data_IF_216455094940
#
_entry.id   IF_216455094940
#
_cell.length_a   1.000
_cell.length_b   1.000
_cell.length_c   1.000
_cell.angle_alpha   90.00
_cell.angle_beta   90.00
_cell.angle_gamma   90.00
#
_symmetry.space_group_name_H-M   'P 1'
#
loop_
_entity.id
_entity.type
_entity.pdbx_description
1 polymer ?
#
# COMPACT_ATOMS: atom_id res chain seq x y z
N UNK A 1 9.32 -20.97 54.85
CA UNK A 1 8.46 -22.61 54.63
C UNK A 1 8.10 -22.57 53.61
N UNK A 2 9.00 -23.43 52.78
CA UNK A 2 8.20 -24.58 51.80
C UNK A 2 8.64 -23.41 50.12
N UNK A 3 10.22 -24.00 49.78
CA UNK A 3 9.90 -23.90 48.08
C UNK A 3 9.43 -24.30 47.20
N UNK A 4 9.01 -24.24 46.38
CA UNK A 4 8.62 -24.68 44.85
C UNK A 4 9.70 -24.70 43.77
N UNK A 5 10.71 -25.60 43.50
CA UNK A 5 11.80 -25.82 43.02
C UNK A 5 11.35 -25.71 41.22
N UNK A 6 11.59 -24.98 40.53
CA UNK A 6 11.54 -24.84 39.28
C UNK A 6 12.44 -26.43 38.46
N UNK A 7 11.66 -27.24 38.09
CA UNK A 7 12.61 -28.00 36.89
C UNK A 7 12.47 -27.47 36.12
N UNK A 8 13.66 -26.92 34.86
CA UNK A 8 13.09 -27.23 33.64
C UNK A 8 13.97 -28.38 33.34
N UNK A 9 13.34 -29.06 32.42
CA UNK A 9 13.18 -29.95 31.82
C UNK A 9 13.55 -30.05 30.27
N UNK A 10 14.90 -30.01 30.16
CA UNK A 10 15.34 -30.00 28.64
C UNK A 10 14.99 -31.03 27.88
N UNK A 11 14.03 -30.88 26.63
CA UNK A 11 13.60 -31.89 26.36
C UNK A 11 14.96 -32.89 25.20
N UNK A 12 15.15 -34.24 25.90
CA UNK A 12 16.22 -34.96 25.30
C UNK A 12 16.68 -34.99 23.45
N UNK A 13 17.53 -35.21 22.77
CA UNK A 13 17.82 -34.41 21.40
C UNK A 13 16.69 -35.64 20.83
N UNK A 14 16.68 -36.82 21.68
CA UNK A 14 15.67 -37.98 20.56
C UNK A 14 14.22 -37.60 20.36
N UNK A 15 13.84 -36.84 21.37
CA UNK A 15 12.12 -36.51 21.42
C UNK A 15 12.11 -35.11 20.38
N UNK A 16 13.01 -34.20 19.92
CA UNK A 16 13.05 -33.41 18.95
C UNK A 16 13.14 -33.94 17.70
N UNK A 17 13.94 -34.88 17.57
CA UNK A 17 13.67 -35.99 16.48
C UNK A 17 12.61 -36.65 15.86
N UNK A 18 12.30 -37.32 16.89
CA UNK A 18 10.81 -38.32 16.47
C UNK A 18 9.96 -36.96 16.55
N UNK A 19 9.75 -35.67 16.60
CA UNK A 19 8.71 -34.79 16.50
C UNK A 19 8.77 -34.08 15.18
N UNK A 20 9.75 -34.17 14.44
CA UNK A 20 10.17 -33.33 13.52
C UNK A 20 10.49 -34.27 12.08
N UNK A 21 11.16 -35.68 12.25
CA UNK A 21 11.30 -36.48 11.13
C UNK A 21 10.43 -37.81 11.10
N UNK A 22 9.94 -38.48 11.89
CA UNK A 22 9.47 -39.50 11.97
C UNK A 22 10.02 -40.69 12.05
N UNK A 23 11.55 -40.79 12.66
CA UNK A 23 12.47 -41.95 12.68
C UNK A 23 11.65 -43.24 13.06
N UNK A 24 12.00 -44.35 12.87
CA UNK A 24 11.83 -45.94 13.16
C UNK A 24 13.08 -46.44 12.98
N UNK A 25 13.08 -47.19 14.37
CA UNK A 25 14.35 -48.21 13.90
C UNK A 25 14.22 -49.60 14.08
N UNK A 26 14.64 -49.88 12.65
CA UNK A 26 13.66 -51.63 11.87
C UNK A 26 15.52 -51.78 12.18
N UNK A 27 15.91 -53.26 12.71
CA UNK A 27 17.28 -54.30 12.40
C UNK A 27 17.88 -53.09 13.04
N UNK A 28 18.20 -52.14 13.52
CA UNK A 28 19.36 -51.29 13.59
C UNK A 28 20.25 -50.76 12.85
N UNK A 29 19.26 -49.77 11.39
CA UNK A 29 19.29 -49.45 11.31
C UNK A 29 18.04 -47.95 11.41
N UNK A 30 18.34 -46.80 11.32
CA UNK A 30 17.71 -45.44 10.91
C UNK A 30 16.69 -45.35 9.53
N UNK A 31 15.47 -45.77 9.51
CA UNK A 31 15.38 -45.07 8.24
C UNK A 31 14.36 -44.21 8.47
N UNK A 32 14.42 -42.88 7.69
CA UNK A 32 13.34 -41.53 7.49
C UNK A 32 12.18 -41.90 6.60
N UNK A 33 11.44 -41.67 7.47
CA UNK A 33 9.55 -42.04 6.77
C UNK A 33 9.26 -40.49 5.76
N UNK A 34 10.00 -39.65 5.80
CA UNK A 34 9.63 -38.25 5.09
C UNK A 34 10.99 -38.00 4.18
N UNK A 35 11.33 -37.97 2.92
CA UNK A 35 12.48 -37.57 2.41
C UNK A 35 11.42 -37.60 1.04
N UNK A 36 11.69 -35.91 0.50
CA UNK A 36 10.77 -35.63 -1.03
C UNK A 36 11.56 -36.62 -2.05
N UNK A 37 10.43 -37.30 -2.74
CA UNK A 37 11.16 -38.29 -3.49
C UNK A 37 12.66 -37.99 -4.92
N UNK A 38 12.61 -36.66 -5.32
CA UNK A 38 13.72 -36.27 -5.65
C UNK A 38 15.37 -36.67 -4.61
N UNK A 39 15.26 -36.40 -3.23
CA UNK A 39 16.53 -36.22 -2.46
C UNK A 39 17.14 -37.52 -2.31
N UNK A 40 15.79 -38.29 -1.94
CA UNK A 40 15.86 -39.97 -2.13
C UNK A 40 16.62 -40.52 -3.10
N UNK A 41 16.78 -40.70 -3.90
CA UNK A 41 17.46 -41.24 -5.26
C UNK A 41 18.35 -40.88 -5.43
N UNK A 42 19.41 -39.57 -4.77
CA UNK A 42 20.66 -39.51 -4.72
C UNK A 42 21.09 -39.31 -3.72
N UNK A 43 21.01 -39.41 -2.34
CA UNK A 43 21.29 -39.92 -1.50
C UNK A 43 21.82 -41.86 -1.55
N UNK A 44 20.60 -42.47 -2.03
CA UNK A 44 20.67 -43.89 -1.99
C UNK A 44 21.59 -44.36 -3.20
N UNK A 45 21.84 -43.68 -4.67
CA UNK A 45 22.70 -44.09 -5.40
C UNK A 45 24.16 -43.54 -4.73
N UNK A 46 24.50 -42.97 -3.75
CA UNK A 46 25.55 -42.11 -3.48
C UNK A 46 26.06 -42.81 -2.73
N UNK A 47 25.27 -43.32 -1.41
CA UNK A 47 25.73 -44.09 -0.47
C UNK A 47 26.03 -45.90 -0.81
N UNK A 48 25.00 -46.42 -1.64
CA UNK A 48 25.68 -47.59 -2.30
C UNK A 48 27.20 -47.83 -3.03
N UNK A 49 27.35 -46.51 -3.42
CA UNK A 49 29.02 -46.37 -4.43
C UNK A 49 30.03 -46.44 -2.94
N UNK A 50 29.70 -45.37 -1.89
CA UNK A 50 30.54 -45.86 -0.86
C UNK A 50 30.69 -46.65 0.23
N UNK A 51 30.10 -47.52 0.48
CA UNK A 51 29.67 -48.68 0.86
C UNK A 51 30.83 -49.47 0.16
N UNK A 52 31.01 -49.36 -1.00
CA UNK A 52 32.00 -50.34 -1.67
C UNK A 52 33.45 -49.76 -1.61
N UNK A 53 33.53 -48.65 -0.99
CA UNK A 53 35.33 -48.36 -1.09
C UNK A 53 36.04 -48.45 0.33
N UNK A 54 35.16 -48.68 1.99
CA UNK A 54 36.02 -48.59 2.64
C UNK A 54 35.57 -50.08 3.93
N UNK A 55 36.89 -50.74 4.36
CA UNK A 55 36.76 -51.90 4.92
C UNK A 55 37.63 -51.08 5.76
N UNK A 56 36.62 -50.84 7.05
CA UNK A 56 37.18 -50.58 8.67
C UNK A 56 36.39 -49.74 9.06
N UNK A 57 36.98 -49.46 10.38
CA UNK A 57 35.75 -49.06 11.75
C UNK A 57 36.32 -47.38 11.51
N UNK A 58 36.24 -46.58 10.59
CA UNK A 58 36.71 -44.87 10.06
C UNK A 58 35.06 -44.61 9.41
N UNK A 59 33.97 -45.13 9.23
CA UNK A 59 33.33 -44.61 8.26
C UNK A 59 31.66 -44.48 9.05
N UNK A 60 31.90 -44.55 10.56
CA UNK A 60 30.46 -43.63 11.07
C UNK A 60 30.63 -42.30 11.42
N UNK A 61 31.28 -42.18 11.46
CA UNK A 61 32.25 -40.67 11.84
C UNK A 61 32.01 -39.50 10.64
N UNK A 62 32.92 -40.12 9.25
CA UNK A 62 32.51 -39.60 8.26
C UNK A 62 31.25 -39.43 7.75
N UNK A 63 30.51 -40.28 8.11
CA UNK A 63 29.30 -40.70 7.18
C UNK A 63 28.36 -39.80 8.07
N UNK A 64 28.24 -39.45 9.56
CA UNK A 64 27.44 -38.48 10.34
C UNK A 64 28.20 -36.85 9.73
N UNK A 65 29.35 -36.56 9.29
CA UNK A 65 29.44 -35.49 9.17
C UNK A 65 29.14 -35.15 7.61
N UNK A 66 29.00 -35.87 6.70
CA UNK A 66 28.33 -35.81 5.44
C UNK A 66 27.59 -35.82 5.33
N UNK A 67 26.46 -36.33 6.34
CA UNK A 67 24.59 -36.35 6.05
C UNK A 67 24.33 -34.55 6.83
N UNK A 68 25.14 -34.61 7.62
CA UNK A 68 25.05 -33.20 8.76
C UNK A 68 24.92 -32.27 7.76
N UNK A 69 26.38 -31.91 6.54
CA UNK A 69 26.93 -31.08 5.87
C UNK A 69 25.63 -31.32 4.23
N UNK A 70 25.12 -32.60 4.11
CA UNK A 70 24.22 -32.36 2.91
C UNK A 70 22.89 -31.93 3.32
N UNK A 71 22.55 -32.17 4.92
CA UNK A 71 21.34 -31.74 4.60
C UNK A 71 21.31 -30.18 5.65
N UNK A 72 22.27 -29.73 5.89
CA UNK A 72 22.22 -28.05 6.24
C UNK A 72 22.52 -27.35 4.70
N UNK A 73 23.06 -28.32 3.88
CA UNK A 73 22.90 -27.49 2.22
C UNK A 73 21.61 -27.78 1.44
N UNK A 74 20.76 -28.58 2.22
CA UNK A 74 19.20 -29.05 1.28
C UNK A 74 18.42 -28.38 1.65
N UNK A 75 18.44 -27.74 3.17
CA UNK A 75 17.58 -26.79 4.04
C UNK A 75 17.72 -25.30 3.41
N UNK A 76 19.23 -24.94 3.35
CA UNK A 76 19.35 -23.82 3.35
C UNK A 76 18.83 -23.51 1.77
N UNK A 77 18.08 -24.27 0.82
CA UNK A 77 18.02 -24.34 -0.59
C UNK A 77 16.65 -24.33 -0.71
N UNK A 78 15.92 -25.00 0.28
CA UNK A 78 14.70 -24.92 0.39
C UNK A 78 14.09 -23.68 0.16
N UNK A 79 12.66 -23.18 -1.20
CA UNK A 79 12.36 -21.73 -1.73
C UNK A 79 11.80 -21.04 -0.15
N UNK A 80 11.28 -21.91 0.94
CA UNK A 80 10.27 -22.00 1.87
C UNK A 80 11.82 -21.34 3.21
N UNK A 81 12.60 -21.40 2.99
CA UNK A 81 13.95 -20.88 3.77
C UNK A 81 14.03 -19.91 3.10
N UNK A 82 14.78 -19.52 1.74
CA UNK A 82 15.67 -18.97 1.43
C UNK A 82 15.11 -17.35 1.70
N UNK A 83 13.57 -16.70 2.07
CA UNK A 83 12.94 -15.87 2.07
C UNK A 83 13.29 -15.14 3.73
N UNK A 84 13.23 -16.24 4.55
CA UNK A 84 13.06 -16.04 6.01
C UNK A 84 14.82 -15.81 6.36
N UNK A 85 15.74 -16.36 5.87
CA UNK A 85 16.81 -15.94 6.04
C UNK A 85 17.52 -13.90 5.22
N UNK A 86 17.14 -14.33 4.08
CA UNK A 86 16.83 -12.56 3.22
C UNK A 86 16.07 -11.86 3.87
N UNK A 87 15.06 -12.28 4.89
CA UNK A 87 14.37 -11.23 5.57
C UNK A 87 14.76 -10.91 6.87
N UNK A 88 15.79 -11.98 7.43
CA UNK A 88 16.34 -11.58 8.94
C UNK A 88 17.42 -10.43 8.64
N UNK A 89 18.08 -11.30 7.71
CA UNK A 89 19.46 -10.41 7.03
C UNK A 89 19.30 -9.06 6.77
N UNK A 90 17.91 -8.48 5.87
CA UNK A 90 17.30 -7.36 5.61
C UNK A 90 17.07 -6.64 7.35
N UNK A 91 16.52 -7.45 8.23
CA UNK A 91 16.20 -6.21 9.47
C UNK A 91 17.07 -6.06 9.99
N UNK A 92 18.29 -6.69 9.93
CA UNK A 92 19.58 -6.99 11.18
C UNK A 92 20.37 -5.15 10.11
N UNK A 93 20.47 -5.33 9.36
CA UNK A 93 20.95 -4.41 8.05
C UNK A 93 19.91 -3.15 8.33
N UNK A 94 18.57 -3.01 8.34
CA UNK A 94 17.94 -1.97 8.56
C UNK A 94 18.58 -1.17 9.51
N UNK A 95 18.70 -2.15 10.85
CA UNK A 95 18.68 -2.25 12.32
C UNK A 95 19.80 -0.77 12.00
N UNK A 96 21.07 -1.15 11.56
CA UNK A 96 22.12 -0.56 11.64
C UNK A 96 22.28 0.57 10.52
N UNK A 97 20.88 0.55 9.27
CA UNK A 97 20.79 1.91 9.09
C UNK A 97 20.02 2.86 10.09
N UNK A 98 19.40 2.73 10.76
CA UNK A 98 18.22 2.79 12.07
C UNK A 98 17.68 3.86 11.25
N UNK A 99 16.95 4.16 10.66
CA UNK A 99 15.86 4.86 10.33
C UNK A 99 15.13 5.13 8.25
N UNK A 100 14.30 5.08 8.55
CA UNK A 100 13.42 4.99 7.08
C UNK A 100 12.82 6.36 7.00
N UNK A 101 13.05 7.05 5.74
CA UNK A 101 11.88 8.37 5.82
C UNK A 101 10.73 8.45 4.82
N UNK A 102 10.01 8.54 4.71
CA UNK A 102 8.87 8.14 4.21
C UNK A 102 7.78 9.51 4.00
N UNK A 103 7.94 9.86 2.58
CA UNK A 103 7.10 10.92 1.94
C UNK A 103 5.62 10.41 2.32
N UNK A 104 4.56 10.84 2.71
CA UNK A 104 3.26 10.51 2.32
C UNK A 104 2.12 11.47 2.43
N UNK A 105 0.67 11.49 2.11
CA UNK A 105 -0.09 12.22 1.53
C UNK A 105 -0.37 13.49 3.01
N UNK A 106 -0.73 14.24 3.07
CA UNK A 106 -0.67 15.24 4.12
C UNK A 106 -1.78 15.08 5.02
N UNK A 107 -1.60 13.97 5.84
CA UNK A 107 -2.73 13.77 7.29
C UNK A 107 -2.04 13.29 8.18
N UNK A 108 -1.66 14.33 9.32
CA UNK A 108 -1.63 14.16 11.00
C UNK A 108 -1.44 12.74 10.96
N UNK A 109 -3.46 12.43 11.18
CA UNK A 109 -3.26 10.59 11.39
C UNK A 109 -2.83 9.72 10.91
N UNK A 110 -2.29 10.08 9.71
CA UNK A 110 -1.34 8.70 8.85
C UNK A 110 -0.33 8.49 9.18
N UNK A 111 0.62 10.04 9.33
CA UNK A 111 1.75 9.87 10.01
C UNK A 111 1.73 9.18 11.75
N UNK A 112 0.88 9.52 12.30
CA UNK A 112 0.95 9.03 13.69
C UNK A 112 0.58 7.54 13.60
N UNK A 113 0.04 7.22 12.53
CA UNK A 113 -0.42 5.57 12.29
C UNK A 113 0.45 4.72 12.00
N UNK A 114 1.70 5.01 10.88
CA UNK A 114 2.34 4.94 10.57
C UNK A 114 3.46 4.64 11.43
N UNK A 115 4.05 5.59 12.35
CA UNK A 115 5.04 5.19 12.85
C UNK A 115 5.00 4.86 14.20
N UNK A 116 3.42 4.83 15.08
CA UNK A 116 3.18 4.03 16.01
C UNK A 116 2.72 2.50 15.42
N UNK A 117 2.24 2.09 14.62
CA UNK A 117 2.04 1.02 14.14
C UNK A 117 3.59 0.56 13.35
N UNK A 118 4.16 0.70 12.94
CA UNK A 118 5.98 0.43 12.73
C UNK A 118 6.84 0.22 13.28
N UNK A 119 6.68 0.83 14.51
CA UNK A 119 7.61 1.01 15.70
C UNK A 119 7.24 -0.03 16.44
N UNK A 120 5.84 -0.44 16.93
CA UNK A 120 5.48 -1.28 17.82
C UNK A 120 6.29 -2.94 17.33
N UNK A 121 6.16 -2.98 15.61
CA UNK A 121 7.26 -4.57 14.96
C UNK A 121 8.56 -3.98 14.89
N UNK A 122 9.47 -3.11 14.71
CA UNK A 122 10.54 -2.21 14.13
C UNK A 122 11.04 -1.64 14.97
N UNK A 123 11.01 -1.72 16.77
CA UNK A 123 10.99 -0.31 17.38
C UNK A 123 12.80 0.17 17.15
N UNK A 124 13.78 -0.85 16.70
CA UNK A 124 15.01 0.00 16.32
C UNK A 124 15.44 0.35 15.19
N UNK A 125 14.55 0.42 14.27
CA UNK A 125 14.35 1.13 13.08
C UNK A 125 13.49 2.53 13.36
N UNK A 126 14.05 3.60 13.26
CA UNK A 126 12.84 5.19 13.17
C UNK A 126 12.23 5.19 11.80
N UNK A 127 11.05 4.90 11.91
CA UNK A 127 10.07 5.68 10.74
C UNK A 127 9.65 6.96 11.02
N UNK A 128 10.65 7.95 9.74
CA UNK A 128 9.95 9.20 10.13
C UNK A 128 9.21 9.62 8.74
N UNK A 129 7.90 10.04 9.06
CA UNK A 129 7.19 10.28 7.99
C UNK A 129 6.41 11.67 8.05
N UNK A 130 7.26 12.12 6.48
CA UNK A 130 6.77 13.77 6.29
C UNK A 130 5.25 13.96 5.62
N UNK A 131 4.34 14.22 5.90
CA UNK A 131 3.16 14.69 5.02
C UNK A 131 2.99 16.24 4.23
N UNK A 132 2.68 15.55 3.40
CA UNK A 132 2.47 16.93 2.22
C UNK A 132 1.52 17.02 1.49
N UNK A 133 1.08 17.87 0.77
CA UNK A 133 0.12 18.40 -0.33
C UNK A 133 0.00 17.96 -1.66
N UNK A 134 -0.02 17.66 -1.84
CA UNK A 134 -0.38 17.61 -3.91
C UNK A 134 0.98 17.18 -4.23
N UNK A 135 1.59 17.50 -4.82
CA UNK A 135 3.35 17.25 -5.49
C UNK A 135 4.43 17.90 -5.00
N UNK A 136 4.17 18.39 -3.59
CA UNK A 136 4.88 19.29 -2.71
C UNK A 136 6.29 18.24 -2.46
N UNK A 137 6.31 17.06 -1.77
CA UNK A 137 7.34 15.98 -1.59
C UNK A 137 8.09 15.62 -2.52
N UNK A 138 7.57 15.71 -3.76
CA UNK A 138 8.11 15.22 -5.46
C UNK A 138 8.52 16.34 -5.95
N UNK A 139 8.40 17.37 -5.25
CA UNK A 139 9.44 18.80 -6.17
C UNK A 139 10.42 18.63 -4.86
N UNK A 140 10.37 18.57 -3.76
CA UNK A 140 11.43 18.19 -2.93
C UNK A 140 12.35 16.94 -3.34
N UNK A 141 12.01 15.78 -3.72
CA UNK A 141 12.92 15.20 -4.09
C UNK A 141 13.46 15.46 -5.34
N UNK A 142 12.63 15.76 -6.35
CA UNK A 142 13.05 16.12 -7.52
C UNK A 142 14.18 17.52 -7.45
N UNK A 143 14.25 18.36 -6.32
CA UNK A 143 14.92 19.16 -5.92
C UNK A 143 16.31 18.51 -5.49
N UNK A 144 15.83 17.95 -4.52
CA UNK A 144 17.05 17.55 -3.54
C UNK A 144 18.33 16.64 -4.31
N UNK A 145 17.36 15.73 -5.71
CA UNK A 145 18.69 14.41 -6.52
C UNK A 145 19.09 15.69 -7.49
N UNK A 146 18.49 16.92 -7.91
CA UNK A 146 19.56 17.86 -8.77
C UNK A 146 20.59 18.67 -7.42
N UNK A 147 20.65 18.65 -6.54
CA UNK A 147 21.72 18.58 -5.53
C UNK A 147 22.63 18.00 -4.89
N UNK A 148 22.45 16.61 -5.26
CA UNK A 148 22.83 15.52 -5.05
C UNK A 148 22.60 15.20 -3.35
N UNK A 149 21.64 15.26 -2.99
CA UNK A 149 21.12 15.48 -1.64
C UNK A 149 20.00 14.60 -1.32
N UNK A 150 19.84 13.64 -0.45
CA UNK A 150 18.54 12.04 -1.11
C UNK A 150 18.11 12.36 0.71
N UNK A 151 17.27 12.34 0.84
CA UNK A 151 16.53 12.57 2.12
C UNK A 151 15.45 11.07 2.22
N UNK A 152 14.59 11.32 1.07
CA UNK A 152 13.49 10.23 1.19
C UNK A 152 13.92 9.15 0.87
N UNK A 153 13.16 7.89 1.03
CA UNK A 153 13.65 6.67 0.84
C UNK A 153 12.37 5.68 -0.06
N UNK A 154 11.45 6.13 0.58
CA UNK A 154 10.06 5.86 -0.10
C UNK A 154 9.03 7.16 -0.17
N UNK A 155 8.36 7.05 -1.11
CA UNK A 155 7.13 8.06 -1.24
C UNK A 155 5.60 6.87 -1.78
N UNK A 156 4.39 7.64 -0.57
CA UNK A 156 3.27 7.34 -0.94
C UNK A 156 2.66 8.27 -1.13
N UNK A 157 1.70 8.09 -2.62
CA UNK A 157 0.23 9.45 -2.67
C UNK A 157 0.10 8.68 -4.02
N UNK A 158 -0.61 10.11 -4.84
CA UNK A 158 -1.19 9.56 -5.76
C UNK A 158 -0.70 10.10 -7.14
N UNK A 159 -0.81 8.92 -8.16
CA UNK A 159 0.17 8.57 -9.41
C UNK A 159 0.40 9.64 -10.08
N UNK A 160 -0.85 10.66 -10.05
CA UNK A 160 -0.75 11.82 -11.03
C UNK A 160 1.14 12.56 -11.27
N UNK A 161 1.39 13.18 -9.87
CA UNK A 161 2.00 13.83 -9.11
C UNK A 161 4.12 12.73 -9.40
N UNK A 162 3.86 11.36 -9.58
CA UNK A 162 4.50 10.20 -9.83
C UNK A 162 5.19 10.00 -11.32
N UNK A 163 3.48 9.80 -12.01
CA UNK A 163 4.50 9.67 -13.34
C UNK A 163 4.32 10.84 -14.19
N UNK A 164 4.29 11.98 -13.60
CA UNK A 164 4.52 13.48 -14.44
C UNK A 164 5.84 13.68 -13.90
N UNK A 165 6.25 13.87 -12.14
CA UNK A 165 7.39 13.79 -11.95
C UNK A 165 8.79 12.92 -11.42
N UNK A 166 8.65 11.49 -10.65
CA UNK A 166 9.83 10.80 -10.67
C UNK A 166 9.89 10.12 -11.34
N UNK A 167 8.99 9.55 -12.26
CA UNK A 167 8.76 8.30 -13.22
C UNK A 167 9.65 8.94 -14.54
N UNK A 168 8.97 10.19 -15.16
CA UNK A 168 10.03 10.79 -16.17
C UNK A 168 11.41 11.24 -16.16
N UNK A 169 11.69 11.78 -14.28
CA UNK A 169 13.26 11.73 -14.15
C UNK A 169 14.06 10.59 -14.08
N UNK A 170 13.82 9.35 -14.24
CA UNK A 170 13.65 8.26 -13.47
C UNK A 170 14.38 7.78 -12.61
N UNK A 171 13.90 8.75 -11.18
CA UNK A 171 14.17 8.07 -10.00
C UNK A 171 13.38 7.29 -9.34
N UNK A 172 13.21 6.34 -10.06
CA UNK A 172 12.01 5.28 -9.61
C UNK A 172 13.45 3.84 -9.29
N UNK A 173 12.90 2.70 -8.66
CA UNK A 173 13.08 1.39 -8.64
C UNK A 173 12.40 0.56 -8.75
N UNK A 174 12.07 -0.64 -9.32
CA UNK A 174 11.52 -1.72 -9.72
C UNK A 174 11.20 -1.88 -8.14
N UNK A 175 9.94 -2.14 -7.94
CA UNK A 175 9.32 -2.65 -6.57
C UNK A 175 9.30 -3.90 -6.32
N UNK A 176 9.30 -4.87 -7.25
CA UNK A 176 8.70 -6.18 -6.91
C UNK A 176 10.48 -7.20 -6.16
N UNK A 177 11.15 -6.65 -6.95
CA UNK A 177 12.82 -7.22 -5.95
C UNK A 177 13.02 -6.51 -4.62
N UNK A 178 11.97 -5.65 -3.81
CA UNK A 178 12.01 -4.69 -2.79
C UNK A 178 10.73 -5.82 -1.97
N UNK A 179 9.89 -6.40 -2.02
CA UNK A 179 8.90 -6.95 -1.71
C UNK A 179 9.62 -9.06 -1.09
N UNK A 180 9.55 -8.90 -0.07
CA UNK A 180 10.37 -10.15 0.34
C UNK A 180 9.47 -11.35 0.90
N UNK A 181 8.40 -10.68 1.59
CA UNK A 181 7.55 -11.45 2.85
C UNK A 181 6.73 -12.41 1.58
N UNK A 182 6.31 -13.74 1.66
CA UNK A 182 5.57 -14.56 0.85
C UNK A 182 4.21 -13.96 0.64
N UNK A 183 3.79 -13.73 2.45
CA UNK A 183 1.90 -12.90 2.14
C UNK A 183 1.61 -11.33 1.30
N UNK A 184 3.31 -10.58 0.92
CA UNK A 184 3.20 -9.85 0.08
C UNK A 184 3.43 -9.98 -1.10
N UNK A 185 4.25 -11.14 -1.72
CA UNK A 185 4.61 -11.58 -3.15
C UNK A 185 3.48 -12.02 -3.21
N UNK A 186 2.89 -13.18 -2.72
CA UNK A 186 1.81 -13.81 -3.66
C UNK A 186 0.58 -13.13 -4.17
N UNK A 187 0.36 -13.23 -5.40
CA UNK A 187 -0.89 -12.15 -5.98
C UNK A 187 -2.52 -12.51 -5.54
N UNK A 188 -2.16 -14.19 -4.67
CA UNK A 188 -3.48 -14.63 -4.43
C UNK A 188 -3.88 -13.42 -3.03
N UNK A 189 -2.80 -13.25 -2.82
CA UNK A 189 -3.46 -12.00 -1.31
C UNK A 189 -4.22 -11.05 -1.68
N UNK A 190 -4.13 -10.45 -3.28
CA UNK A 190 -4.57 -9.40 -3.76
C UNK A 190 -5.77 -9.52 -4.59
N UNK A 191 -6.65 -8.53 -4.28
CA UNK A 191 -7.65 -8.60 -4.99
C UNK A 191 -7.33 -8.02 -6.48
N UNK A 192 -7.31 -8.31 -7.58
CA UNK A 192 -6.72 -8.33 -9.07
C UNK A 192 -5.19 -9.17 -9.11
N UNK A 193 -4.89 -9.37 -8.31
CA UNK A 193 -3.51 -9.84 -8.02
C UNK A 193 -2.53 -8.70 -8.30
N UNK A 194 -1.29 -8.95 -8.44
CA UNK A 194 -0.56 -7.21 -8.61
C UNK A 194 -1.02 -6.12 -9.61
N UNK A 195 -1.22 -5.02 -9.21
CA UNK A 195 -1.89 -4.17 -10.22
C UNK A 195 -0.89 -2.60 -9.55
N UNK A 196 -0.24 -1.81 -11.07
CA UNK A 196 0.79 -1.05 -11.47
C UNK A 196 -0.51 -0.02 -12.12
N UNK A 197 0.42 1.28 -12.06
CA UNK A 197 -0.11 2.55 -12.30
C UNK A 197 0.68 3.11 -13.66
N UNK A 198 2.23 2.30 -13.29
CA UNK A 198 2.72 2.57 -14.51
C UNK A 198 2.64 1.82 -16.20
N UNK A 199 2.96 1.94 -17.06
CA UNK A 199 2.74 1.03 -18.29
C UNK A 199 4.10 -0.05 -18.43
N UNK A 200 4.99 0.15 -18.10
CA UNK A 200 5.75 -0.56 -17.66
C UNK A 200 5.74 -1.96 -16.67
N UNK A 201 4.41 -1.23 -15.67
CA UNK A 201 4.13 -2.87 -14.91
C UNK A 201 5.47 -2.74 -13.51
N UNK A 202 5.98 -1.99 -13.88
CA UNK A 202 7.56 -2.25 -12.31
C UNK A 202 7.05 -1.44 -11.12
N UNK A 203 6.99 -0.28 -10.97
CA UNK A 203 7.39 1.08 -10.25
C UNK A 203 6.73 1.65 -9.62
N UNK A 204 5.29 1.68 -9.71
CA UNK A 204 4.13 2.33 -9.14
C UNK A 204 3.01 1.46 -8.61
N UNK A 205 3.58 1.12 -7.70
CA UNK A 205 2.24 -0.27 -6.93
C UNK A 205 1.13 0.58 -6.23
N UNK A 206 0.02 -0.22 -6.71
CA UNK A 206 -1.28 -0.15 -6.29
C UNK A 206 -1.67 -0.55 -5.32
N UNK A 207 -1.55 -0.39 -4.39
CA UNK A 207 -2.20 -1.23 -2.88
C UNK A 207 -3.66 -1.11 -1.96
N UNK A 208 -3.88 -0.31 -3.00
CA UNK A 208 -5.95 0.33 -2.72
C UNK A 208 -6.52 0.34 -4.12
N UNK A 209 -8.04 -0.19 -3.95
CA UNK A 209 -9.00 0.07 -4.47
C UNK A 209 -10.38 -0.10 -4.28
N UNK A 210 -11.03 1.31 -5.14
CA UNK A 210 -12.68 1.62 -4.23
C UNK A 210 -13.08 2.61 -5.01
N UNK A 211 -14.01 2.65 -5.06
CA UNK A 211 -15.12 3.80 -5.40
C UNK A 211 -14.85 4.58 -4.53
N UNK A 212 -15.28 5.98 -4.53
CA UNK A 212 -14.64 6.92 -3.78
C UNK A 212 -16.46 8.19 -3.99
N UNK A 213 -17.15 8.54 -3.53
CA UNK A 213 -18.37 9.75 -3.32
C UNK A 213 -17.19 10.35 -3.90
N UNK A 214 -17.73 11.65 -4.74
CA UNK A 214 -17.30 12.52 -4.94
C UNK A 214 -17.43 14.28 -4.71
N UNK A 215 -18.71 14.22 -3.95
CA UNK A 215 -19.29 14.84 -3.05
C UNK A 215 -19.60 15.29 -1.38
N UNK A 216 -18.96 15.74 -0.87
CA UNK A 216 -19.49 16.15 0.81
C UNK A 216 -20.60 16.87 0.88
N UNK A 217 -21.55 16.97 1.74
CA UNK A 217 -22.12 18.38 1.99
C UNK A 217 -22.58 18.77 3.63
N UNK A 218 -22.54 19.93 3.59
CA UNK A 218 -23.41 20.25 5.15
C UNK A 218 -24.53 19.95 5.26
N UNK A 219 -24.69 19.19 6.19
CA UNK A 219 -26.20 18.53 6.23
C UNK A 219 -27.24 19.73 7.10
N UNK A 220 -26.66 20.80 7.32
CA UNK A 220 -27.56 22.30 7.91
C UNK A 220 -27.71 22.74 6.57
N UNK A 221 -26.48 22.78 5.78
CA UNK A 221 -27.05 23.91 4.38
C UNK A 221 -27.50 23.39 3.59
N UNK A 222 -27.73 21.68 2.99
CA UNK A 222 -28.58 21.08 2.56
C UNK A 222 -28.88 19.93 2.72
N UNK A 223 -29.80 19.57 1.97
CA UNK A 223 -30.61 18.10 2.21
C UNK A 223 -30.33 16.82 0.76
N UNK A 224 -29.44 16.23 1.25
CA UNK A 224 -29.17 15.01 0.35
C UNK A 224 -30.24 14.99 -1.39
N UNK A 225 -31.16 15.09 -0.94
CA UNK A 225 -32.63 14.86 -1.79
C UNK A 225 -32.65 16.08 -2.92
N UNK A 226 -31.92 17.08 -2.27
CA UNK A 226 -31.89 18.32 -3.79
C UNK A 226 -30.65 18.03 -4.46
N UNK A 227 -29.55 16.81 -4.35
CA UNK A 227 -28.60 16.69 -5.49
C UNK A 227 -28.66 15.24 -5.47
N UNK A 228 -29.15 14.73 -6.65
CA UNK A 228 -29.54 13.41 -7.04
C UNK A 228 -28.59 12.98 -8.41
N UNK A 229 -28.01 14.27 -9.33
CA UNK A 229 -27.40 14.48 -10.38
C UNK A 229 -26.40 15.88 -10.48
N UNK A 230 -25.22 15.77 -11.15
CA UNK A 230 -24.44 16.36 -11.22
C UNK A 230 -24.93 17.69 -11.89
N UNK A 231 -26.25 17.63 -12.30
CA UNK A 231 -26.56 18.85 -12.99
C UNK A 231 -27.54 19.35 -12.52
N UNK A 232 -27.45 19.23 -10.67
CA UNK A 232 -28.25 19.60 -9.84
C UNK A 232 -27.26 20.76 -9.12
N UNK A 233 -25.86 20.46 -9.60
CA UNK A 233 -25.01 21.56 -9.27
C UNK A 233 -25.29 22.72 -9.56
N UNK A 234 -25.66 23.45 -10.64
CA UNK A 234 -26.09 24.02 -11.36
C UNK A 234 -27.18 25.22 -11.37
N UNK A 235 -27.97 24.55 -10.19
CA UNK A 235 -29.14 25.58 -9.63
C UNK A 235 -28.80 26.20 -8.48
N UNK A 236 -29.21 27.52 -9.30
CA UNK A 236 -29.16 28.99 -8.73
C UNK A 236 -29.09 29.02 -6.99
N UNK A 237 -29.22 28.31 -6.21
CA UNK A 237 -29.40 28.07 -4.91
C UNK A 237 -28.17 27.56 -4.29
N UNK A 238 -27.10 27.39 -5.21
CA UNK A 238 -25.81 26.77 -5.05
C UNK A 238 -24.76 27.82 -5.38
N UNK A 239 -25.48 28.44 -6.19
CA UNK A 239 -24.25 29.80 -6.52
C UNK A 239 -23.36 30.41 -5.38
N UNK A 240 -22.14 30.52 -5.67
CA UNK A 240 -21.16 30.95 -4.84
C UNK A 240 -21.08 29.92 -3.18
N UNK A 241 -21.81 28.39 -3.32
CA UNK A 241 -22.27 27.78 -2.14
C UNK A 241 -21.67 26.43 -2.41
N UNK A 242 -20.72 26.44 -3.33
CA UNK A 242 -20.07 25.32 -3.75
C UNK A 242 -18.61 25.02 -4.12
N UNK A 243 -17.33 24.38 -2.96
CA UNK A 243 -16.43 24.68 -2.77
C UNK A 243 -15.50 23.80 -3.74
N UNK A 244 -14.40 23.60 -4.27
CA UNK A 244 -13.42 22.90 -4.99
C UNK A 244 -11.88 23.08 -4.57
N UNK A 245 -11.57 21.61 -4.58
CA UNK A 245 -10.02 21.38 -4.71
C UNK A 245 -9.87 21.62 -5.47
N UNK A 246 -8.63 22.70 -5.90
CA UNK A 246 -7.87 22.99 -7.09
C UNK A 246 -7.55 22.18 -8.29
N UNK A 247 -8.58 22.23 -9.39
CA UNK A 247 -8.38 21.04 -10.07
C UNK A 247 -7.09 21.14 -11.38
N UNK A 248 -6.56 22.31 -11.61
CA UNK A 248 -5.53 22.75 -12.50
C UNK A 248 -3.85 22.41 -11.67
N UNK A 249 -3.77 21.61 -10.28
CA UNK A 249 -2.79 20.67 -9.74
C UNK A 249 -3.41 19.95 -9.25
N UNK A 250 -2.51 18.57 -9.51
CA UNK A 250 -2.17 17.32 -9.23
C UNK A 250 -2.94 16.91 -8.17
N UNK A 251 -4.20 15.75 -7.87
CA UNK A 251 -4.61 15.62 -6.60
C UNK A 251 -6.15 15.45 -6.91
N UNK A 252 -6.45 15.00 -5.65
CA UNK A 252 -8.35 14.80 -5.87
C UNK A 252 -9.41 15.96 -6.45
N UNK A 253 -9.08 16.90 -6.61
CA UNK A 253 -9.68 18.08 -7.26
C UNK A 253 -9.48 17.24 -8.83
N UNK A 254 -8.46 17.55 -9.03
CA UNK A 254 -8.08 17.25 -10.47
C UNK A 254 -8.70 15.99 -11.08
N UNK A 255 -8.52 14.70 -10.15
CA UNK A 255 -9.37 13.59 -10.24
C UNK A 255 -11.04 13.68 -10.91
N UNK A 256 -11.37 14.52 -9.70
CA UNK A 256 -12.77 14.71 -9.58
C UNK A 256 -13.41 15.84 -11.03
N UNK A 257 -12.29 16.36 -11.14
CA UNK A 257 -12.76 17.10 -12.66
C UNK A 257 -12.74 16.56 -13.62
N UNK A 258 -11.92 16.04 -13.75
CA UNK A 258 -11.41 14.74 -15.31
C UNK A 258 -12.60 13.93 -14.98
N UNK A 259 -13.54 13.29 -13.73
CA UNK A 259 -14.62 12.49 -14.46
C UNK A 259 -15.55 13.33 -14.58
N UNK A 260 -16.04 14.20 -13.78
CA UNK A 260 -17.10 15.56 -14.38
C UNK A 260 -16.91 15.38 -16.12
N UNK A 261 -15.71 16.26 -16.52
CA UNK A 261 -15.35 16.30 -18.20
C UNK A 261 -15.93 14.80 -18.92
N UNK A 262 -15.25 13.86 -18.38
CA UNK A 262 -15.64 13.07 -18.87
C UNK A 262 -17.27 11.92 -19.13
N UNK A 263 -17.65 12.50 -17.91
CA UNK A 263 -19.34 12.13 -18.09
C UNK A 263 -20.08 13.02 -18.32
N UNK A 264 -19.85 14.80 -18.28
CA UNK A 264 -21.11 15.74 -18.67
C UNK A 264 -20.20 16.53 -19.48
N UNK A 265 -19.31 16.57 -20.25
CA UNK A 265 -18.38 17.00 -20.94
C UNK A 265 -18.21 18.66 -20.83
N UNK A 266 -17.22 19.30 -21.41
CA UNK A 266 -16.82 20.37 -21.49
C UNK A 266 -18.41 21.99 -21.32
N UNK A 267 -18.96 21.94 -21.98
CA UNK A 267 -20.02 22.78 -22.06
C UNK A 267 -20.63 22.36 -20.26
N UNK A 268 -20.47 21.56 -19.50
CA UNK A 268 -21.44 21.16 -18.30
C UNK A 268 -20.08 21.82 -17.67
N UNK A 269 -18.87 21.92 -17.63
CA UNK A 269 -17.95 22.35 -16.52
C UNK A 269 -17.35 24.00 -16.92
N UNK A 270 -17.59 24.52 -18.10
CA UNK A 270 -18.31 25.95 -18.36
C UNK A 270 -19.38 26.45 -17.52
N UNK A 271 -20.49 25.75 -17.63
CA UNK A 271 -21.18 26.40 -16.64
C UNK A 271 -21.22 25.77 -15.15
N UNK A 272 -20.99 24.91 -14.56
CA UNK A 272 -20.07 24.47 -13.34
C UNK A 272 -19.38 26.04 -12.92
N UNK A 273 -18.26 26.51 -13.67
CA UNK A 273 -17.36 27.37 -13.67
C UNK A 273 -17.95 28.90 -13.02
N UNK A 274 -19.84 29.32 -13.92
CA UNK A 274 -20.03 30.21 -13.62
C UNK A 274 -21.51 30.21 -12.20
N UNK A 275 -20.98 29.10 -11.91
CA UNK A 275 -21.73 28.72 -10.28
C UNK A 275 -21.08 29.71 -9.48
N UNK A 276 -19.73 30.51 -9.48
CA UNK A 276 -18.88 30.97 -8.73
C UNK A 276 -18.41 30.53 -7.38
N UNK A 277 -17.45 29.45 -7.82
CA UNK A 277 -16.92 28.58 -7.40
C UNK A 277 -15.71 29.03 -5.99
N UNK A 278 -16.19 28.35 -4.99
CA UNK A 278 -15.08 28.75 -3.91
C UNK A 278 -14.10 27.80 -4.11
N UNK A 279 -12.97 28.45 -5.18
CA UNK A 279 -11.58 27.57 -4.89
C UNK A 279 -10.33 27.61 -4.35
N UNK A 280 -9.98 26.27 -3.74
CA UNK A 280 -9.25 26.35 -2.28
C UNK A 280 -7.80 25.26 -2.74
N UNK A 281 -6.42 25.50 -2.31
CA UNK A 281 -5.98 24.68 -2.67
C UNK A 281 -5.35 23.69 -1.40
N UNK A 282 -5.86 24.16 0.10
CA UNK A 282 -5.63 23.35 1.37
C UNK A 282 -7.21 23.15 1.66
N UNK A 283 -6.49 21.61 1.68
CA UNK A 283 -7.74 20.56 1.69
C UNK A 283 -8.22 21.12 3.44
N UNK A 284 -7.69 21.36 4.24
CA UNK A 284 -7.94 21.52 5.29
C UNK A 284 -9.07 23.07 5.60
N UNK A 285 -8.54 24.02 4.65
CA UNK A 285 -9.41 25.44 5.16
C UNK A 285 -10.41 25.04 4.01
N UNK A 286 -10.67 24.14 3.44
CA UNK A 286 -11.99 23.70 2.55
C UNK A 286 -12.80 23.11 3.72
N UNK A 287 -12.10 21.64 4.19
CA UNK A 287 -13.26 21.27 5.14
C UNK A 287 -13.55 22.13 6.17
N UNK A 288 -12.70 22.82 6.87
CA UNK A 288 -13.52 24.09 7.83
C UNK A 288 -14.39 24.88 7.14
N UNK A 289 -14.20 24.92 5.93
CA UNK A 289 -15.70 26.26 5.43
C UNK A 289 -16.80 25.21 5.48
N UNK A 290 -16.69 24.33 4.87
CA UNK A 290 -17.97 23.07 4.66
C UNK A 290 -18.41 23.04 6.06
N UNK A 291 -17.45 22.66 6.89
CA UNK A 291 -17.93 22.26 8.33
C UNK A 291 -18.82 23.43 9.41
N UNK A 292 -18.20 24.75 8.76
CA UNK A 292 -19.02 25.30 9.10
C UNK A 292 -20.21 26.43 8.41
N UNK A 293 -20.60 25.67 7.49
CA UNK A 293 -21.76 26.34 6.43
C UNK A 293 -21.12 27.27 5.58
N UNK A 294 -20.26 27.62 5.44
CA UNK A 294 -19.75 28.63 4.35
C UNK A 294 -19.76 28.39 3.13
N UNK A 295 -19.64 26.76 3.05
CA UNK A 295 -19.82 26.08 2.06
C UNK A 295 -21.23 25.22 2.12
N UNK A 296 -22.31 24.82 1.34
CA UNK A 296 -22.90 23.76 0.93
C UNK A 296 -22.69 22.86 0.63
N UNK A 297 -22.18 22.79 -0.30
CA UNK A 297 -21.09 21.26 -0.61
C UNK A 297 -19.53 21.80 -1.09
N UNK A 298 -19.40 20.18 -1.23
CA UNK A 298 -17.37 20.41 -1.35
C UNK A 298 -17.16 19.34 -2.39
N UNK A 299 -16.68 19.71 -3.67
CA UNK A 299 -16.07 18.83 -4.46
C UNK A 299 -14.39 18.71 -4.57
N UNK A 300 -13.99 17.16 -4.82
CA UNK A 300 -12.58 16.85 -4.81
C UNK A 300 -12.01 16.90 -3.48
N UNK A 301 -12.83 16.08 -2.20
CA UNK A 301 -12.37 16.07 -0.75
C UNK A 301 -12.38 14.89 -0.57
N UNK A 302 -11.36 14.09 0.48
CA UNK A 302 -11.63 12.77 0.30
C UNK A 302 -12.12 12.74 2.42
N UNK A 303 -12.16 11.64 2.40
CA UNK A 303 -12.91 11.30 3.97
C UNK A 303 -11.73 11.60 4.57
N UNK A 304 -9.98 11.46 4.57
CA UNK A 304 -9.51 11.98 6.02
C UNK A 304 -9.33 13.25 5.87
N UNK A 305 -9.65 13.95 5.04
CA UNK A 305 -10.13 15.33 5.48
C UNK A 305 -10.91 15.98 6.23
N UNK A 306 -11.75 15.10 6.50
CA UNK A 306 -13.11 15.30 6.72
C UNK A 306 -12.77 14.60 8.06
N UNK A 307 -12.16 13.59 8.37
CA UNK A 307 -12.12 13.07 9.49
C UNK A 307 -11.86 13.55 10.79
N UNK A 308 -11.59 14.53 11.12
CA UNK A 308 -11.43 15.13 12.51
C UNK A 308 -12.68 16.02 12.05
N UNK A 309 -13.00 16.32 11.77
CA UNK A 309 -14.45 17.26 11.70
C UNK A 309 -15.43 16.25 11.89
N UNK A 310 -15.74 15.25 11.43
CA UNK A 310 -16.88 14.43 11.61
C UNK A 310 -16.39 13.71 13.75
N UNK A 311 -15.44 13.35 13.72
CA UNK A 311 -14.72 13.07 15.08
C UNK A 311 -15.51 14.06 16.11
N UNK A 312 -15.60 15.27 15.66
CA UNK A 312 -15.96 16.42 16.22
C UNK A 312 -16.99 16.41 16.37
N UNK A 313 -18.03 15.99 15.53
CA UNK A 313 -19.14 16.21 14.87
C UNK A 313 -20.17 16.80 14.84
N UNK A 314 -19.31 17.73 13.92
CA UNK A 314 -19.64 18.51 12.39
C UNK A 314 -20.56 18.58 11.58
N UNK A 315 -21.56 18.94 11.15
CA UNK A 315 -22.83 18.39 10.48
C UNK A 315 -22.18 18.32 8.98
N UNK A 316 -21.04 17.53 8.47
CA UNK A 316 -20.93 16.68 7.33
C UNK A 316 -21.04 15.75 6.95
N UNK A 317 -21.40 15.50 5.70
CA UNK A 317 -21.49 13.51 5.36
C UNK A 317 -21.33 13.85 3.81
N UNK A 318 -20.88 12.48 3.35
CA UNK A 318 -20.57 11.99 1.88
C UNK A 318 -22.13 12.13 1.28
N UNK A 319 -22.52 13.28 0.01
CA UNK A 319 -23.56 12.67 -0.70
C UNK A 319 -23.60 11.39 -0.98
N UNK A 320 -25.01 10.53 -1.45
CA UNK A 320 -25.12 9.46 -2.14
C UNK A 320 -24.97 9.71 -3.48
N UNK A 321 -24.37 7.85 -3.93
CA UNK A 321 -23.91 8.19 -5.34
C UNK A 321 -24.70 8.91 -6.36
N UNK A 322 -24.39 10.31 -7.35
CA UNK A 322 -25.18 10.68 -8.54
C UNK A 322 -25.78 9.55 -9.22
N UNK A 323 -26.70 9.92 -10.12
CA UNK A 323 -26.74 8.96 -10.98
C UNK A 323 -26.24 8.92 -12.43
N UNK A 324 -25.14 9.67 -12.54
CA UNK A 324 -24.17 9.32 -13.41
C UNK A 324 -22.63 8.80 -13.16
N UNK A 325 -22.94 8.48 -12.05
CA UNK A 325 -22.38 7.23 -11.30
C UNK A 325 -20.56 8.16 -10.46
N UNK A 326 -19.86 7.54 -9.94
CA UNK A 326 -18.78 7.73 -9.40
C UNK A 326 -17.42 7.00 -10.34
N UNK A 327 -16.02 7.39 -9.98
CA UNK A 327 -15.17 7.09 -10.67
C UNK A 327 -14.47 5.67 -9.17
N UNK A 328 -13.95 4.94 -9.99
CA UNK A 328 -12.84 3.98 -9.18
C UNK A 328 -11.41 4.32 -9.32
N UNK A 329 -10.79 4.54 -7.71
CA UNK A 329 -9.85 4.88 -7.45
C UNK A 329 -8.39 3.96 -6.85
N UNK A 330 -6.94 4.53 -6.96
CA UNK A 330 -6.56 3.49 -5.97
C UNK A 330 -5.94 4.59 -5.06
N UNK A 331 -6.51 5.67 -4.91
CA UNK A 331 -6.60 7.19 -4.43
C UNK A 331 -4.96 7.54 -3.60
N UNK A 332 -4.80 7.81 -2.51
CA UNK A 332 -3.27 8.11 -1.94
C UNK A 332 -2.60 6.90 -1.91
N UNK A 333 -3.20 4.92 -1.91
CA UNK A 333 -2.63 3.99 -2.64
C UNK A 333 -1.69 3.97 -3.16
N UNK A 334 -0.88 4.52 -3.73
CA UNK A 334 0.59 3.74 -4.24
C UNK A 334 1.77 4.04 -3.83
N UNK A 335 2.39 2.78 -4.24
CA UNK A 335 3.94 3.36 -2.93
C UNK A 335 4.90 3.08 -4.19
N UNK A 336 5.95 3.69 -4.20
CA UNK A 336 7.29 3.68 -5.22
C UNK A 336 8.79 3.61 -4.17
N UNK A 337 10.08 3.36 -4.64
CA UNK A 337 10.51 2.81 -4.24
C UNK A 337 11.80 4.00 -4.77
N UNK A 338 12.64 5.03 -4.07
CA UNK A 338 13.37 5.81 -4.80
C UNK A 338 14.56 5.49 -4.69
N UNK A 339 15.35 5.44 -6.35
CA UNK A 339 16.33 5.12 -6.68
C UNK A 339 17.99 5.44 -6.00
N UNK A 340 17.78 6.44 -5.47
CA UNK A 340 18.96 7.08 -4.44
C UNK A 340 18.59 6.95 -2.96
N UNK A 341 17.72 6.00 -2.69
CA UNK A 341 17.08 6.14 -1.12
C UNK A 341 18.42 5.99 -0.23
N UNK A 342 19.21 6.47 0.45
CA UNK A 342 19.83 6.50 1.61
C UNK A 342 19.33 5.14 2.63
N UNK A 343 18.91 4.50 2.95
CA UNK A 343 18.14 3.22 3.91
C UNK A 343 17.35 2.73 3.17
N UNK A 344 18.40 1.79 2.08
CA UNK A 344 17.69 0.66 1.02
C UNK A 344 17.18 -0.67 2.33
N UNK A 345 17.72 -1.04 3.32
CA UNK A 345 17.07 -2.14 4.19
C UNK A 345 16.43 -1.92 4.85
N UNK A 346 16.21 -0.59 5.43
CA UNK A 346 15.02 -0.22 6.08
C UNK A 346 14.07 0.04 5.44
N UNK A 347 14.14 0.61 4.20
CA UNK A 347 13.08 0.37 3.19
C UNK A 347 12.39 -0.39 2.87
N UNK A 348 13.14 -1.58 2.56
CA UNK A 348 12.92 -2.79 2.10
C UNK A 348 11.87 -3.24 3.34
N UNK A 349 12.09 -3.12 4.49
CA UNK A 349 11.57 -3.70 5.90
C UNK A 349 9.74 -2.60 5.50
N UNK A 350 10.33 -1.13 5.59
CA UNK A 350 8.99 -0.73 5.72
C UNK A 350 8.27 -0.87 4.65
N UNK A 351 8.40 -1.16 3.54
CA UNK A 351 7.71 -2.14 2.31
C UNK A 351 6.73 -3.22 2.58
N UNK A 352 7.94 -4.10 3.19
CA UNK A 352 6.77 -5.10 3.44
C UNK A 352 6.05 -5.40 4.82
N UNK A 353 6.16 -4.56 5.50
CA UNK A 353 5.47 -3.88 6.50
C UNK A 353 4.30 -3.45 6.20
N UNK A 354 4.72 -2.01 5.14
CA UNK A 354 3.19 -1.43 4.84
C UNK A 354 2.11 -2.15 4.10
N UNK A 355 2.66 -3.62 3.60
CA UNK A 355 2.02 -4.24 1.93
C UNK A 355 1.23 -5.77 3.17
N UNK A 356 1.79 -5.66 4.08
CA UNK A 356 1.74 -6.82 5.32
C UNK A 356 -0.15 -6.85 5.31
N UNK A 357 -0.64 -7.46 6.28
CA UNK A 357 -2.11 -7.14 6.64
C UNK A 357 -2.24 -6.02 7.72
N UNK A 358 -1.01 -5.91 8.92
CA UNK A 358 -1.36 -5.32 9.70
C UNK A 358 -0.83 -3.73 8.93
N UNK A 359 0.26 -3.62 8.14
CA UNK A 359 0.18 -2.48 7.60
C UNK A 359 -0.55 -1.73 6.84
N UNK A 360 -1.65 -2.66 6.15
CA UNK A 360 -3.06 -2.35 5.51
C UNK A 360 -4.00 -2.07 6.70
N UNK A 361 -4.11 -2.74 7.66
CA UNK A 361 -4.83 -2.37 8.28
C UNK A 361 -4.90 -0.97 8.84
N UNK A 362 -3.65 -0.39 9.24
CA UNK A 362 -3.19 0.85 9.65
C UNK A 362 -3.40 2.07 8.68
N UNK A 363 -2.82 1.48 7.50
CA UNK A 363 -2.88 2.59 6.32
C UNK A 363 -4.53 2.84 6.40
N UNK A 364 -5.31 1.89 5.91
CA UNK A 364 -6.68 1.78 5.77
C UNK A 364 -7.52 2.23 6.86
N UNK A 365 -7.22 2.11 8.08
CA UNK A 365 -7.75 2.87 9.40
C UNK A 365 -7.54 4.21 9.40
N UNK A 366 -6.48 5.07 9.19
CA UNK A 366 -6.04 6.14 8.78
C UNK A 366 -6.60 7.05 7.72
N UNK A 367 -6.64 6.61 6.59
CA UNK A 367 -7.38 7.18 5.64
C UNK A 367 -8.56 7.05 5.04
N UNK A 368 -9.06 5.92 6.00
CA UNK A 368 -10.72 5.66 5.09
C UNK A 368 -10.23 5.04 3.67
N UNK A 369 -9.47 4.81 3.28
CA UNK A 369 -9.33 3.99 1.83
C UNK A 369 -9.04 2.93 1.89
N UNK A 370 -9.86 2.34 1.27
CA UNK A 370 -10.14 0.54 1.36
C UNK A 370 -8.77 -0.12 0.40
N UNK A 371 -8.25 -1.17 1.36
CA UNK A 371 -7.13 -2.06 0.62
C UNK A 371 -7.71 -3.02 -0.39
N UNK A 372 -6.80 -3.35 -1.51
CA UNK A 372 -6.93 -4.39 -2.30
C UNK A 372 -6.36 -5.94 -1.34
N UNK A 373 -5.96 -5.97 -0.27
CA UNK A 373 -5.90 -6.99 0.27
C UNK A 373 -6.94 -8.08 0.96
N UNK A 374 -6.99 -8.60 0.33
CA UNK A 374 -8.15 -9.80 0.24
C UNK A 374 -8.63 -10.36 2.17
N UNK A 375 -7.49 -10.67 2.87
CA UNK A 375 -7.27 -10.59 4.46
C UNK A 375 -7.38 -9.21 5.46
N UNK A 376 -7.95 -8.29 4.92
CA UNK A 376 -8.07 -7.09 5.46
C UNK A 376 -9.88 -6.76 5.11
N UNK A 377 -10.26 -6.39 6.62
CA UNK A 377 -11.96 -5.97 6.27
C UNK A 377 -11.69 -4.36 6.13
N UNK A 378 -12.39 -3.97 5.09
CA UNK A 378 -12.91 -3.19 4.95
C UNK A 378 -14.29 -2.36 4.72
N UNK A 379 -15.36 -3.16 4.91
CA UNK A 379 -16.33 -2.62 5.29
C UNK A 379 -17.40 -1.77 5.36
N UNK A 380 -16.72 -1.06 6.97
CA UNK A 380 -16.90 0.05 7.93
C UNK A 380 -16.44 1.22 6.93
N UNK A 381 -15.77 1.28 5.86
CA UNK A 381 -15.39 2.05 5.43
C UNK A 381 -16.82 3.12 4.25
N UNK A 382 -17.29 2.18 3.94
CA UNK A 382 -18.76 2.59 2.80
C UNK A 382 -19.45 3.24 3.93
N UNK A 383 -19.39 3.65 4.83
CA UNK A 383 -20.22 4.78 5.75
C UNK A 383 -19.67 5.68 5.54
N UNK A 384 -18.46 6.11 4.75
CA UNK A 384 -18.12 7.29 4.96
C UNK A 384 -17.70 7.85 3.15
N UNK A 385 -18.27 6.84 2.65
CA UNK A 385 -18.48 7.11 0.81
C UNK A 385 -17.33 6.35 0.31
N UNK A 386 -16.65 5.18 1.14
CA UNK A 386 -15.31 4.65 0.01
C UNK A 386 -15.99 3.07 0.42
N UNK A 387 -16.16 2.93 -1.14
CA UNK A 387 -17.00 1.42 -1.33
C UNK A 387 -15.33 0.51 -1.86
N UNK A 388 -15.07 -0.32 -1.30
CA UNK A 388 -13.85 -1.18 -1.36
C UNK A 388 -13.98 -1.93 -2.89
N UNK A 389 -13.61 -1.81 -4.26
CA UNK A 389 -13.87 -2.48 -5.25
C UNK A 389 -13.89 -3.58 -5.36
N UNK A 390 -13.12 -4.67 -4.22
CA UNK A 390 -12.98 -6.22 -4.16
C UNK A 390 -15.14 -6.35 -3.89
N UNK A 391 -15.45 -5.85 -3.50
CA UNK A 391 -17.14 -5.95 -2.87
C UNK A 391 -17.71 -6.00 -3.73
N UNK A 392 -17.33 -4.76 -4.74
CA UNK A 392 -18.69 -4.22 -6.11
C UNK A 392 -18.25 -4.50 -7.53
N UNK A 393 -17.08 -4.72 -7.88
CA UNK A 393 -16.76 -4.64 -8.77
C UNK A 393 -15.83 -5.96 -9.61
N UNK A 394 -15.56 -6.34 -10.53
CA UNK A 394 -14.34 -7.22 -11.26
C UNK A 394 -13.31 -6.47 -11.88
N UNK A 395 -11.89 -7.01 -11.18
CA UNK A 395 -10.73 -6.38 -11.88
C UNK A 395 -10.72 -5.60 -12.73
N UNK A 396 -11.19 -6.17 -14.23
CA UNK A 396 -11.89 -5.54 -15.31
C UNK A 396 -12.47 -4.70 -15.36
N UNK A 397 -13.76 -4.31 -14.44
CA UNK A 397 -14.30 -2.91 -14.47
C UNK A 397 -13.56 -2.35 -13.82
N UNK A 398 -12.78 -2.64 -12.96
CA UNK A 398 -11.93 -1.47 -12.24
C UNK A 398 -11.51 -0.52 -13.07
N UNK A 399 -10.59 -1.36 -13.95
CA UNK A 399 -9.48 -0.70 -14.88
C UNK A 399 -10.69 0.33 -16.37
N UNK A 400 -11.97 -0.13 -16.52
CA UNK A 400 -12.69 0.95 -16.99
C UNK A 400 -12.88 2.29 -16.14
N UNK A 401 -13.60 2.07 -14.78
CA UNK A 401 -13.63 3.48 -14.19
C UNK A 401 -12.04 4.07 -13.67
N UNK A 402 -11.49 3.25 -13.35
CA UNK A 402 -9.91 3.85 -12.49
C UNK A 402 -9.48 5.20 -13.46
N UNK A 403 -8.88 5.96 -12.61
CA UNK A 403 -8.36 7.19 -13.11
C UNK A 403 -6.76 7.49 -12.13
N UNK A 404 -6.16 6.33 -12.03
CA UNK A 404 -4.67 6.47 -11.19
C UNK A 404 -3.42 5.92 -12.48
N UNK A 405 -3.97 5.19 -13.66
CA UNK A 405 -2.98 4.98 -14.42
C UNK A 405 -2.55 5.52 -15.22
N UNK A 406 -0.98 5.51 -15.65
CA UNK A 406 -0.51 6.54 -16.88
C UNK A 406 -1.23 6.72 -17.62
N UNK A 407 -2.05 5.86 -18.34
CA UNK A 407 -2.80 6.29 -19.66
C UNK A 407 -3.65 7.00 -19.49
N UNK A 408 -4.58 6.85 -18.49
CA UNK A 408 -5.72 7.81 -17.98
C UNK A 408 -4.91 8.99 -17.75
N UNK A 409 -4.08 9.18 -17.08
CA UNK A 409 -3.63 10.33 -16.36
C UNK A 409 -2.57 11.00 -17.17
N UNK A 410 -2.20 10.54 -18.87
CA UNK A 410 -2.05 11.27 -19.82
C UNK A 410 -3.06 11.20 -20.86
N UNK A 411 -3.87 10.68 -21.11
CA UNK A 411 -5.02 10.90 -22.33
C UNK A 411 -6.27 11.47 -21.25
N UNK A 412 -7.00 11.86 -19.95
CA UNK A 412 -7.59 12.44 -19.53
C UNK A 412 -7.44 13.22 -18.19
N UNK A 413 -5.90 13.06 -17.94
CA UNK A 413 -6.48 14.13 -16.61
C UNK A 413 -5.29 14.93 -16.86
N UNK A 414 -4.69 15.10 -17.80
CA UNK A 414 -3.76 15.88 -18.08
C UNK A 414 -4.55 17.30 -18.93
N UNK A 415 -5.14 16.67 -19.72
CA UNK A 415 -6.05 17.56 -20.66
C UNK A 415 -7.02 17.93 -20.07
N UNK A 416 -7.91 17.25 -18.96
CA UNK A 416 -8.84 18.38 -18.33
C UNK A 416 -7.98 19.51 -17.23
N UNK A 417 -6.88 18.90 -16.88
CA UNK A 417 -6.31 20.03 -16.35
C UNK A 417 -5.89 21.26 -16.71
N UNK A 418 -5.61 21.12 -18.38
CA UNK A 418 -5.28 22.26 -19.25
C UNK A 418 -6.70 22.84 -19.67
N UNK A 419 -7.74 22.27 -19.43
CA UNK A 419 -9.18 22.97 -19.67
C UNK A 419 -9.40 23.68 -17.96
N UNK A 420 -9.40 22.98 -17.23
CA UNK A 420 -9.46 23.85 -15.74
C UNK A 420 -8.62 25.41 -15.96
N UNK A 421 -7.52 25.00 -16.22
CA UNK A 421 -6.49 26.43 -16.51
C UNK A 421 -7.23 27.24 -17.62
N UNK A 422 -8.06 26.93 -18.64
CA UNK A 422 -8.39 27.75 -19.45
C UNK A 422 -9.91 28.22 -19.06
N UNK A 423 -10.81 27.80 -18.05
CA UNK A 423 -12.05 28.28 -17.38
C UNK A 423 -11.42 29.10 -16.31
N UNK A 424 -10.53 28.79 -15.29
CA UNK A 424 -10.60 29.07 -14.16
C UNK A 424 -9.33 30.05 -13.78
N UNK A 425 -8.68 30.90 -15.03
CA UNK A 425 -7.74 31.87 -14.89
C UNK A 425 -8.07 32.97 -15.77
#
# INVERSE_FOLDING_TARGET
>A
MREHSRRNRSLGFQQVVDIYFGVETVSGVLVMKRVVPAVRITVEAFCLRLLKLTNGLGPALFFSMVIIGITSSALAQSPDLRWRVEWRNTIEAAQREGKVVVSIPASAELRQALEEGFKKQFPRINQESLPAQGANNINRIFQEDKGGVHYFDVHIGGTSSIITGLLPAGLLEPLMPWMILPEVKKPKNWWGGHIWADAAGQYIYMFLAYLTETLWYNTKELRPEEVKSYDDLLKPKLKGRIEILDPRTPGSGQSTWSFLWKVKGEEYLKKLVRQDLILGRNQRQLAESLANGKAALSIGLSYYTFSPFLKAGLPIKPLPVPEEGIYASSGSGNVVTLKTAPHPNASKVFINWLLSREGQEVFTGAMGQPTRRLDVDTAWTKQFGQIAAKDVLTPKRFFELENQSEEVIRTVRIPAAALAHKLLD
#
